data_IF_824463089924
#
_entry.id   IF_824463089924
#
_cell.length_a   1.000
_cell.length_b   1.000
_cell.length_c   1.000
_cell.angle_alpha   90.00
_cell.angle_beta   90.00
_cell.angle_gamma   90.00
#
_symmetry.space_group_name_H-M   'P 1'
#
loop_
_entity.id
_entity.type
_entity.pdbx_description
1 polymer ?
#
# COMPACT_ATOMS: atom_id res chain seq x y z
N UNK A 1 2.47 -29.54 22.76
CA UNK A 1 2.89 -29.67 21.55
C UNK A 1 1.93 -28.56 20.75
N UNK A 2 2.18 -27.76 20.64
CA UNK A 2 1.39 -26.65 19.71
C UNK A 2 1.31 -26.86 18.33
N UNK A 3 0.01 -27.48 18.11
CA UNK A 3 -0.53 -26.93 16.57
C UNK A 3 -0.58 -26.08 16.70
N UNK A 4 0.70 -25.35 16.05
CA UNK A 4 0.16 -24.59 14.95
C UNK A 4 -1.12 -24.66 14.13
N UNK A 5 -2.02 -23.97 14.38
CA UNK A 5 -3.09 -23.77 13.63
C UNK A 5 -2.85 -23.66 11.92
N UNK A 6 -2.48 -24.39 10.70
CA UNK A 6 -2.49 -23.69 9.55
C UNK A 6 -3.48 -22.83 8.76
N UNK A 7 -3.78 -21.49 9.95
CA UNK A 7 -4.51 -20.63 9.44
C UNK A 7 -4.13 -20.09 7.85
N UNK A 8 -5.14 -20.31 7.14
CA UNK A 8 -4.84 -19.86 5.80
C UNK A 8 -5.25 -18.26 5.41
N UNK A 9 -4.53 -17.52 5.32
CA UNK A 9 -4.01 -16.28 5.09
C UNK A 9 -4.55 -15.44 3.86
N UNK A 10 -4.91 -16.45 2.85
CA UNK A 10 -4.90 -16.31 1.55
C UNK A 10 -3.74 -16.07 0.83
N UNK A 11 -3.67 -15.96 -0.28
CA UNK A 11 -2.24 -15.27 -1.12
C UNK A 11 -1.23 -14.30 -0.60
N UNK A 12 -0.16 -14.50 -0.41
CA UNK A 12 0.67 -13.79 -0.02
C UNK A 12 0.30 -13.53 1.66
N UNK A 13 -0.24 -14.02 2.24
CA UNK A 13 -0.43 -14.19 3.38
C UNK A 13 -1.28 -12.74 4.31
N UNK A 14 -1.53 -11.99 3.25
CA UNK A 14 -2.44 -10.48 2.43
C UNK A 14 -3.31 -10.14 3.95
N UNK A 15 -3.89 -11.31 4.45
CA UNK A 15 -4.63 -10.97 5.88
C UNK A 15 -4.08 -10.82 6.93
N UNK A 16 -2.63 -11.84 6.98
CA UNK A 16 -1.90 -11.76 8.05
C UNK A 16 -1.42 -9.72 8.16
N UNK A 17 -0.83 -10.05 7.18
CA UNK A 17 0.35 -8.73 6.90
C UNK A 17 -0.59 -7.24 7.04
N UNK A 18 -2.23 -7.75 6.47
CA UNK A 18 -2.84 -6.52 6.72
C UNK A 18 -3.07 -6.30 8.33
N UNK A 19 -3.55 -7.06 9.22
CA UNK A 19 -3.69 -7.19 10.79
C UNK A 19 -1.97 -6.66 11.61
N UNK A 20 -0.94 -6.95 10.97
CA UNK A 20 0.24 -6.11 11.15
C UNK A 20 0.33 -4.81 10.93
N UNK A 21 -0.40 -4.71 9.94
CA UNK A 21 -0.08 -3.15 9.35
C UNK A 21 -1.14 -2.27 10.09
N UNK A 22 -2.57 -2.74 10.37
CA UNK A 22 -3.54 -2.35 11.52
C UNK A 22 -2.42 -2.03 13.06
N UNK A 23 -2.09 -3.03 13.22
CA UNK A 23 -1.55 -2.64 14.38
C UNK A 23 -0.25 -1.20 14.98
N UNK A 24 0.30 -0.93 14.10
CA UNK A 24 0.64 0.16 13.63
C UNK A 24 0.11 1.04 13.41
N UNK A 25 -1.25 1.44 12.51
CA UNK A 25 -1.82 2.44 12.62
C UNK A 25 -3.74 2.69 13.65
N UNK A 26 -2.57 2.68 14.49
CA UNK A 26 -3.76 2.67 15.40
C UNK A 26 -4.82 4.05 15.59
N UNK A 27 -4.67 5.01 15.26
CA UNK A 27 -4.95 6.96 15.41
C UNK A 27 -5.65 6.62 14.27
N UNK A 28 -7.16 7.06 14.61
CA UNK A 28 -8.12 7.59 13.10
C UNK A 28 -7.19 9.16 12.28
N UNK A 29 -7.16 9.68 12.87
CA UNK A 29 -6.19 10.67 12.27
C UNK A 29 -5.11 10.29 11.65
N UNK A 30 -4.25 9.69 11.60
CA UNK A 30 -2.96 9.10 11.13
C UNK A 30 -3.97 8.01 10.05
N UNK A 31 -4.65 7.61 10.14
CA UNK A 31 -5.60 6.31 8.91
C UNK A 31 -5.94 7.10 7.72
N UNK A 32 -6.65 8.67 8.62
CA UNK A 32 -7.15 9.03 7.19
C UNK A 32 -6.35 10.63 6.48
N UNK A 33 -5.14 10.10 7.48
CA UNK A 33 -3.86 11.16 6.42
C UNK A 33 -3.43 10.20 5.85
N UNK A 34 -3.21 8.72 6.08
CA UNK A 34 -2.90 7.82 4.83
C UNK A 34 -3.84 7.64 3.47
N UNK A 35 -5.06 7.91 3.57
CA UNK A 35 -6.10 7.72 2.68
C UNK A 35 -5.96 8.91 1.98
N UNK A 36 -5.58 10.13 2.49
CA UNK A 36 -5.70 11.48 1.86
C UNK A 36 -4.36 11.16 0.37
N UNK A 37 -2.80 11.04 1.56
CA UNK A 37 -1.80 10.92 0.95
C UNK A 37 -1.24 9.80 -0.03
N UNK A 38 -1.88 8.56 -0.07
CA UNK A 38 -1.39 7.68 -0.95
C UNK A 38 -2.02 7.34 -2.35
N UNK A 39 -3.55 7.96 -2.26
CA UNK A 39 -3.54 8.55 -3.94
C UNK A 39 -2.62 9.53 -4.68
N UNK A 40 -2.00 10.04 -3.71
CA UNK A 40 -1.01 10.94 -4.44
C UNK A 40 0.63 10.34 -5.07
N UNK A 41 0.95 10.41 -3.26
CA UNK A 41 1.77 9.03 -3.37
C UNK A 41 2.48 8.05 -4.81
N UNK A 42 1.28 7.31 -5.11
CA UNK A 42 0.84 6.61 -6.34
C UNK A 42 1.13 7.11 -7.25
N UNK A 43 0.32 7.88 -7.75
CA UNK A 43 0.18 9.09 -8.81
C UNK A 43 1.55 9.47 -9.14
N UNK A 44 2.41 10.05 -8.07
CA UNK A 44 3.77 10.49 -8.12
C UNK A 44 4.35 9.28 -9.17
N UNK A 45 4.29 7.86 -8.31
CA UNK A 45 5.18 7.09 -8.69
C UNK A 45 4.70 6.16 -10.10
N UNK A 46 3.22 6.25 -10.33
CA UNK A 46 3.31 5.83 -11.69
C UNK A 46 3.65 6.96 -12.85
N UNK A 47 3.39 8.55 -12.33
CA UNK A 47 4.05 9.49 -13.22
C UNK A 47 5.51 9.17 -13.59
N UNK A 48 6.22 9.11 -12.84
CA UNK A 48 7.51 9.04 -12.72
C UNK A 48 7.86 7.76 -13.85
N UNK A 49 7.50 6.46 -13.82
CA UNK A 49 7.25 5.28 -14.38
C UNK A 49 6.64 5.33 -16.06
N UNK A 50 5.88 6.54 -16.10
CA UNK A 50 5.58 6.95 -16.88
C UNK A 50 5.70 8.11 -18.03
N UNK A 51 6.50 8.70 -17.84
CA UNK A 51 7.95 9.16 -18.26
C UNK A 51 8.80 8.63 -19.47
N UNK A 52 8.93 7.22 -18.92
CA UNK A 52 9.82 6.43 -19.43
C UNK A 52 9.29 5.72 -20.82
N UNK A 53 9.24 5.94 -22.00
CA UNK A 53 8.94 5.74 -22.89
C UNK A 53 9.27 4.02 -23.52
N UNK A 54 8.41 3.04 -23.75
CA UNK A 54 8.77 2.02 -24.92
C UNK A 54 8.47 1.79 -26.55
N UNK A 55 9.00 0.28 -26.57
CA UNK A 55 8.57 0.42 -28.13
C UNK A 55 6.90 0.36 -28.16
N UNK A 56 6.41 0.48 -29.17
CA UNK A 56 4.41 0.39 -29.52
C UNK A 56 3.61 1.27 -28.54
N UNK A 57 4.29 2.87 -28.36
CA UNK A 57 3.40 3.51 -27.70
C UNK A 57 3.06 3.06 -26.26
N UNK A 58 3.95 2.35 -25.51
CA UNK A 58 4.09 1.75 -23.99
C UNK A 58 4.65 3.06 -23.43
N UNK A 59 4.93 2.57 -22.00
CA UNK A 59 5.13 3.57 -21.08
C UNK A 59 5.79 2.22 -19.83
N UNK A 60 6.88 2.39 -18.50
CA UNK A 60 7.52 2.01 -18.32
C UNK A 60 6.28 1.81 -16.92
N UNK A 61 4.97 2.59 -16.60
CA UNK A 61 4.23 2.48 -15.70
C UNK A 61 3.24 1.44 -15.89
N UNK A 62 2.86 1.58 -17.52
CA UNK A 62 2.23 0.08 -18.50
C UNK A 62 2.44 -1.26 -18.03
N UNK A 63 4.21 -1.37 -18.50
CA UNK A 63 4.98 -2.61 -17.84
C UNK A 63 4.77 -3.15 -16.38
N UNK A 64 4.73 -2.24 -15.44
CA UNK A 64 5.07 -2.29 -14.13
C UNK A 64 3.33 -2.48 -13.39
N UNK A 65 2.25 -2.12 -14.08
CA UNK A 65 1.18 -2.11 -13.33
C UNK A 65 -0.12 -3.46 -13.60
N UNK A 66 0.62 -4.27 -15.03
CA UNK A 66 0.31 -5.38 -15.28
C UNK A 66 0.62 -6.47 -14.41
N UNK A 67 1.31 -6.97 -14.15
CA UNK A 67 2.10 -7.48 -13.09
C UNK A 67 1.69 -7.51 -11.40
N UNK A 68 1.53 -5.98 -11.12
CA UNK A 68 0.71 -5.50 -9.70
C UNK A 68 -0.75 -5.60 -10.01
N UNK A 69 -1.19 -5.10 -10.98
CA UNK A 69 -2.42 -6.12 -10.61
C UNK A 69 -2.94 -7.57 -10.61
N UNK A 70 -2.30 -7.98 -11.30
CA UNK A 70 -2.50 -9.58 -11.03
C UNK A 70 -1.73 -9.94 -9.46
N UNK A 71 -0.99 -9.52 -8.73
CA UNK A 71 -0.71 -9.25 -7.67
C UNK A 71 -2.16 -9.27 -6.33
N UNK A 72 -2.27 -8.08 -6.86
CA UNK A 72 -4.01 -7.41 -6.14
C UNK A 72 -5.05 -8.47 -6.32
N UNK A 73 -4.80 -8.86 -7.72
CA UNK A 73 -6.36 -9.86 -7.98
C UNK A 73 -6.48 -11.01 -7.26
N UNK A 74 -4.74 -11.56 -7.25
CA UNK A 74 -4.45 -12.83 -6.36
C UNK A 74 -4.59 -12.82 -4.81
N UNK A 75 -4.98 -11.09 -4.33
CA UNK A 75 -5.42 -10.99 -3.04
C UNK A 75 -6.53 -11.59 -2.72
N UNK A 76 -7.57 -10.48 -3.28
CA UNK A 76 -8.48 -10.78 -3.42
C UNK A 76 -9.42 -9.98 -4.57
N UNK A 77 -10.10 -10.79 -5.47
CA UNK A 77 -10.73 -11.07 -7.00
C UNK A 77 -11.46 -9.25 -6.73
N UNK A 78 -12.64 -8.94 -6.07
CA UNK A 78 -13.25 -7.37 -6.16
C UNK A 78 -12.00 -6.42 -5.42
N UNK A 79 -11.23 -6.36 -4.28
CA UNK A 79 -10.30 -5.49 -4.11
C UNK A 79 -9.40 -5.52 -4.68
N UNK A 80 -8.41 -6.24 -5.67
CA UNK A 80 -7.56 -6.23 -6.65
C UNK A 80 -8.03 -6.15 -8.12
N UNK A 81 -9.25 -6.19 -8.07
CA UNK A 81 -10.36 -5.33 -9.75
C UNK A 81 -10.27 -3.57 -9.11
N UNK A 82 -10.41 -3.24 -8.14
CA UNK A 82 -10.94 -2.11 -7.69
C UNK A 82 -9.59 -1.31 -7.41
N UNK A 83 -8.44 -1.82 -7.16
CA UNK A 83 -6.87 -1.77 -6.82
C UNK A 83 -6.18 -1.42 -8.25
N UNK A 84 -6.79 -2.05 -9.20
CA UNK A 84 -6.69 -2.51 -10.46
C UNK A 84 -6.70 -0.97 -11.28
N UNK A 85 -8.29 -0.76 -11.26
CA UNK A 85 -8.84 0.31 -11.48
C UNK A 85 -8.40 1.85 -11.46
N UNK A 86 -7.90 1.81 -10.15
CA UNK A 86 -7.52 2.94 -9.16
C UNK A 86 -6.04 2.95 -10.17
N UNK A 87 -4.92 2.07 -10.48
CA UNK A 87 -3.84 2.25 -11.07
C UNK A 87 -4.33 2.61 -12.43
N UNK A 88 -4.72 2.31 -13.03
CA UNK A 88 -5.45 2.53 -14.27
C UNK A 88 -5.64 3.78 -14.54
N UNK A 89 -6.65 4.51 -13.79
CA UNK A 89 -7.00 5.53 -13.74
C UNK A 89 -5.70 6.46 -13.58
N UNK A 90 -5.18 6.81 -12.07
CA UNK A 90 -3.69 7.44 -11.90
C UNK A 90 -2.88 7.39 -13.44
N UNK A 91 -2.31 6.53 -14.13
CA UNK A 91 -1.93 5.92 -15.48
C UNK A 91 -2.21 6.87 -16.72
N UNK A 92 -3.59 6.96 -16.45
CA UNK A 92 -4.65 7.80 -17.54
C UNK A 92 -4.12 9.26 -17.04
N UNK A 93 -4.15 9.87 -15.81
CA UNK A 93 -3.74 11.02 -15.20
C UNK A 93 -2.44 11.60 -15.68
N UNK A 94 -1.89 10.53 -15.13
CA UNK A 94 -0.16 10.59 -15.51
C UNK A 94 0.38 11.11 -16.84
N UNK A 95 -0.02 9.83 -17.66
CA UNK A 95 0.33 10.40 -19.42
C UNK A 95 -0.43 11.54 -19.43
N UNK A 96 -1.97 12.06 -19.40
CA UNK A 96 -2.28 13.49 -19.12
C UNK A 96 -1.01 14.57 -19.29
N UNK A 97 -0.91 14.58 -17.37
CA UNK A 97 0.10 15.77 -17.26
C UNK A 97 1.39 15.51 -17.31
N UNK A 98 1.61 14.25 -17.16
CA UNK A 98 3.09 14.28 -17.30
C UNK A 98 3.19 13.19 -18.21
N UNK A 99 3.26 13.37 -20.01
CA UNK A 99 3.31 12.77 -20.81
C UNK A 99 4.77 12.64 -21.05
N UNK A 100 5.61 12.90 -20.98
CA UNK A 100 7.55 13.02 -21.53
C UNK A 100 8.22 12.94 -20.52
N UNK A 101 9.14 12.73 -20.65
CA UNK A 101 10.30 13.60 -19.56
C UNK A 101 10.64 15.00 -20.26
N UNK A 102 10.79 15.55 -18.64
CA UNK A 102 11.34 17.02 -18.48
C UNK A 102 11.73 17.58 -16.94
N UNK A 103 12.66 17.77 -16.80
CA UNK A 103 13.42 18.63 -15.70
C UNK A 103 12.63 19.02 -14.58
N UNK A 104 11.08 19.57 -15.35
CA UNK A 104 10.57 19.90 -14.48
C UNK A 104 9.55 19.11 -14.15
N UNK A 105 9.06 18.48 -14.75
CA UNK A 105 7.78 17.14 -14.86
C UNK A 105 8.24 16.11 -13.81
N UNK A 106 9.70 15.69 -13.97
CA UNK A 106 10.28 15.31 -13.17
C UNK A 106 10.14 16.23 -11.28
N UNK A 107 10.84 16.97 -11.19
CA UNK A 107 11.02 17.92 -10.08
C UNK A 107 9.54 17.74 -9.53
N UNK A 108 8.28 18.21 -10.48
CA UNK A 108 6.94 17.77 -9.91
C UNK A 108 6.47 17.04 -9.22
N UNK A 109 6.77 15.92 -9.92
CA UNK A 109 6.57 14.50 -9.59
C UNK A 109 6.90 14.19 -7.95
N UNK A 110 8.36 14.45 -8.16
CA UNK A 110 9.15 14.39 -6.58
C UNK A 110 8.71 15.39 -5.74
N UNK A 111 8.11 16.73 -5.79
CA UNK A 111 7.59 17.17 -4.88
C UNK A 111 6.33 16.78 -4.48
N UNK A 112 5.31 16.29 -5.46
CA UNK A 112 3.88 15.88 -5.00
C UNK A 112 4.91 14.63 -4.02
N UNK A 113 5.66 13.37 -3.99
CA UNK A 113 5.71 12.83 -3.69
C UNK A 113 5.87 13.05 -2.24
N UNK A 114 7.38 13.85 -2.07
CA UNK A 114 8.41 13.98 -0.81
C UNK A 114 7.19 14.93 -0.09
N UNK A 115 6.56 16.22 -0.45
CA UNK A 115 5.31 16.42 0.34
C UNK A 115 4.29 15.79 1.20
N UNK A 116 3.42 15.06 0.74
CA UNK A 116 2.75 13.64 0.63
C UNK A 116 3.57 12.82 1.70
N UNK A 117 4.56 12.27 1.43
CA UNK A 117 5.12 11.42 2.50
C UNK A 117 5.97 12.01 3.48
N UNK A 118 6.09 12.85 3.50
CA UNK A 118 6.76 14.05 4.58
C UNK A 118 5.53 14.31 5.56
N UNK A 119 4.09 14.53 4.60
CA UNK A 119 3.30 14.80 5.86
C UNK A 119 2.92 13.45 6.06
N UNK A 120 2.74 12.47 5.94
CA UNK A 120 2.65 11.36 6.10
C UNK A 120 3.25 10.43 7.08
N UNK A 121 4.55 10.48 7.06
CA UNK A 121 5.80 10.41 7.67
C UNK A 121 5.71 10.98 8.90
N UNK A 122 6.25 12.18 9.19
CA UNK A 122 6.22 13.42 9.59
C UNK A 122 4.98 13.69 10.78
N UNK A 123 3.69 13.80 10.37
CA UNK A 123 2.53 14.37 10.73
C UNK A 123 1.80 13.09 11.43
N UNK A 124 1.54 12.61 10.00
CA UNK A 124 0.84 10.69 10.57
C UNK A 124 1.41 10.02 11.61
N UNK A 125 2.73 9.48 11.42
CA UNK A 125 3.30 8.59 11.89
C UNK A 125 4.31 9.44 13.33
N UNK A 126 4.78 10.01 12.90
CA UNK A 126 5.90 10.72 13.99
C UNK A 126 4.63 11.84 15.64
N UNK A 127 3.69 12.24 14.72
CA UNK A 127 2.66 12.81 15.61
C UNK A 127 1.51 11.84 16.51
N UNK A 128 0.90 11.02 15.70
CA UNK A 128 -0.31 10.56 15.64
C UNK A 128 -0.32 8.72 16.36
N UNK A 129 1.27 8.65 15.91
CA UNK A 129 1.60 6.88 16.21
C UNK A 129 2.90 7.02 17.04
N UNK A 130 3.13 8.02 17.68
CA UNK A 130 4.42 8.38 18.50
C UNK A 130 5.82 7.56 17.89
N UNK A 131 5.54 8.01 16.52
CA UNK A 131 6.83 7.53 15.28
C UNK A 131 6.40 6.03 14.59
N UNK A 132 5.70 5.04 15.98
CA UNK A 132 5.66 3.69 15.03
C UNK A 132 5.10 3.78 13.52
N UNK A 133 5.79 2.88 12.71
CA UNK A 133 5.85 2.47 11.46
C UNK A 133 5.97 1.17 10.97
N UNK A 134 5.23 0.46 10.49
CA UNK A 134 5.32 -0.84 10.02
C UNK A 134 6.78 -0.69 8.88
N UNK A 135 6.60 0.30 8.30
CA UNK A 135 7.71 0.29 6.82
C UNK A 135 9.40 0.09 7.44
N UNK A 136 9.69 -0.36 8.58
CA UNK A 136 11.12 -0.39 8.50
C UNK A 136 11.14 -2.25 8.85
N UNK A 137 10.27 -2.55 9.15
CA UNK A 137 9.64 -3.75 9.32
C UNK A 137 9.69 -4.50 7.86
N UNK A 138 8.62 -4.28 7.13
CA UNK A 138 8.78 -4.76 5.59
C UNK A 138 9.54 -4.28 5.39
N UNK A 139 11.00 -3.41 5.33
CA UNK A 139 11.91 -3.22 4.34
C UNK A 139 13.18 -4.32 5.43
N UNK A 140 13.07 -4.81 6.40
CA UNK A 140 14.33 -5.61 6.60
C UNK A 140 13.88 -6.91 6.39
N UNK A 141 12.21 -7.31 6.45
CA UNK A 141 11.60 -8.63 5.12
C UNK A 141 12.02 -8.77 4.17
N UNK A 142 11.76 -7.62 3.46
CA UNK A 142 12.44 -7.83 1.90
C UNK A 142 13.58 -7.84 2.07
N UNK A 143 14.55 -6.99 2.64
CA UNK A 143 15.90 -7.35 2.91
C UNK A 143 16.15 -8.54 2.97
N UNK A 144 15.97 -9.00 3.78
CA UNK A 144 16.41 -10.78 4.58
C UNK A 144 15.93 -11.75 3.05
N UNK A 145 14.33 -11.63 2.85
CA UNK A 145 13.79 -12.80 1.97
C UNK A 145 14.13 -12.58 0.29
N UNK A 146 14.16 -11.57 -0.02
CA UNK A 146 13.96 -10.21 -1.15
C UNK A 146 12.90 -10.63 -1.98
N UNK A 147 11.79 -11.10 -1.09
CA UNK A 147 10.28 -10.74 -1.76
C UNK A 147 10.09 -10.18 -1.68
N UNK A 148 9.44 -9.29 -3.10
CA UNK A 148 8.98 -7.56 -2.77
C UNK A 148 7.61 -7.34 -1.99
N UNK A 149 6.58 -8.57 -1.75
CA UNK A 149 5.23 -8.16 -1.57
C UNK A 149 4.91 -7.98 -0.47
N UNK A 150 6.11 -7.31 0.67
CA UNK A 150 5.92 -6.34 1.62
C UNK A 150 5.68 -5.14 1.42
N UNK A 151 6.73 -4.84 0.27
CA UNK A 151 6.36 -3.43 0.07
C UNK A 151 5.39 -3.28 -1.21
N UNK A 152 4.91 -4.16 -1.86
CA UNK A 152 3.68 -4.05 -3.25
C UNK A 152 2.43 -3.68 -2.20
N UNK A 153 2.51 -4.70 -1.63
CA UNK A 153 0.76 -4.50 -0.76
C UNK A 153 0.81 -3.54 0.54
N UNK A 154 1.31 -2.26 0.60
CA UNK A 154 1.30 -1.63 1.87
C UNK A 154 0.34 -0.16 1.27
N UNK A 155 0.62 0.01 0.02
CA UNK A 155 -0.61 1.10 -0.59
C UNK A 155 -1.88 0.32 -0.77
N UNK A 156 -1.77 -0.77 -0.96
CA UNK A 156 -3.12 -1.65 -1.61
C UNK A 156 -3.97 -1.95 0.20
N UNK A 157 -3.45 -1.36 1.74
CA UNK A 157 -3.82 -1.61 3.00
C UNK A 157 -5.02 -0.69 3.57
N UNK A 158 -4.75 0.76 2.72
CA UNK A 158 -5.94 1.39 3.00
C UNK A 158 -7.18 1.41 2.06
N UNK A 159 -6.69 0.73 1.19
CA UNK A 159 -8.23 0.49 -0.06
C UNK A 159 -9.08 -0.65 1.13
N UNK A 160 -8.06 -1.81 1.29
CA UNK A 160 -8.82 -2.70 2.25
C UNK A 160 -9.59 -2.71 3.58
N UNK A 161 -8.88 -1.40 4.24
CA UNK A 161 -9.52 -1.02 5.32
C UNK A 161 -10.72 -0.39 5.17
N UNK A 162 -10.88 0.92 4.14
CA UNK A 162 -11.84 1.51 3.64
C UNK A 162 -12.65 0.46 3.55
N UNK A 163 -12.78 -0.54 2.93
CA UNK A 163 -13.84 -1.63 2.41
C UNK A 163 -14.16 -2.69 3.68
N UNK A 164 -13.38 -3.00 4.52
CA UNK A 164 -13.82 -3.32 5.83
C UNK A 164 -14.65 -2.57 6.83
N UNK A 165 -14.29 -1.00 7.01
CA UNK A 165 -15.52 -0.37 7.11
C UNK A 165 -16.41 -0.28 6.43
N UNK A 166 -16.85 -0.77 5.51
CA UNK A 166 -18.12 -0.63 4.81
C UNK A 166 -18.49 -2.06 5.01
N UNK A 167 -18.29 -2.82 5.49
CA UNK A 167 -18.54 -4.23 5.82
C UNK A 167 -18.25 -4.76 5.30
N UNK A 168 -17.29 -5.17 4.22
CA UNK A 168 -16.99 -6.15 3.28
C UNK A 168 -16.20 -7.44 3.96
N UNK A 169 -16.59 -8.36 3.71
CA UNK A 169 -16.19 -10.06 4.29
C UNK A 169 -16.00 -9.88 5.67
N UNK A 170 -16.90 -9.73 6.50
CA UNK A 170 -16.66 -9.78 7.90
C UNK A 170 -16.10 -10.82 8.69
N UNK A 171 -15.90 -11.98 8.23
CA UNK A 171 -15.36 -13.19 8.08
C UNK A 171 -13.86 -12.82 8.11
N UNK A 172 -13.35 -12.41 7.01
CA UNK A 172 -11.85 -12.19 6.89
C UNK A 172 -11.69 -11.16 8.00
N UNK A 173 -12.17 -9.57 8.18
CA UNK A 173 -11.99 -8.85 9.12
C UNK A 173 -12.04 -9.36 10.43
N UNK A 174 -12.65 -10.31 11.11
CA UNK A 174 -12.29 -10.99 11.99
C UNK A 174 -10.61 -11.80 12.40
N UNK A 175 -10.45 -12.40 11.23
CA UNK A 175 -9.14 -13.20 11.28
C UNK A 175 -8.27 -11.92 11.44
N UNK A 176 -8.38 -11.18 10.40
CA UNK A 176 -7.45 -9.45 10.74
C UNK A 176 -7.71 -8.74 11.68
N UNK A 177 -8.31 -8.64 12.63
CA UNK A 177 -8.83 -8.06 14.00
C UNK A 177 -7.97 -8.95 14.88
N UNK A 178 -7.97 -10.15 14.79
CA UNK A 178 -6.98 -10.95 15.56
C UNK A 178 -5.81 -11.35 15.55
N UNK A 179 -5.06 -11.32 14.55
CA UNK A 179 -3.64 -10.64 14.29
C UNK A 179 -3.47 -9.74 14.63
N UNK A 180 -4.33 -8.46 14.46
CA UNK A 180 -3.55 -6.59 14.91
C UNK A 180 -3.62 -6.98 16.56
N UNK A 181 -4.54 -7.84 17.38
CA UNK A 181 -4.72 -7.57 18.46
C UNK A 181 -3.19 -8.54 19.11
N UNK A 182 -2.84 -9.86 18.44
CA UNK A 182 -1.39 -10.10 18.55
C UNK A 182 -0.72 -9.67 18.45
N UNK A 183 -0.91 -8.94 17.61
CA UNK A 183 0.80 -8.06 17.49
C UNK A 183 1.00 -7.00 18.39
N UNK A 184 -0.38 -6.33 18.86
CA UNK A 184 -0.53 -5.15 19.60
C UNK A 184 -0.06 -5.69 20.82
N UNK A 185 -0.26 -6.86 21.13
CA UNK A 185 -0.37 -7.39 22.35
C UNK A 185 2.00 -7.75 22.73
N UNK A 186 2.20 -7.93 21.42
CA UNK A 186 3.68 -8.24 20.96
C UNK A 186 4.11 -7.00 20.89
N UNK A 187 3.38 -5.89 20.48
CA UNK A 187 4.35 -4.54 20.88
C UNK A 187 4.57 -3.95 22.19
N UNK A 188 3.88 -4.44 22.96
CA UNK A 188 3.23 -3.83 24.27
C UNK A 188 2.30 -2.68 24.50
N UNK A 189 1.57 -2.45 23.35
CA UNK A 189 0.46 -1.62 22.85
C UNK A 189 -0.69 -1.35 23.97
N UNK A 190 -1.40 -2.68 24.17
CA UNK A 190 -2.20 -3.28 24.88
C UNK A 190 -2.08 -4.32 26.21
#
# INVERSE_FOLDING_TARGET
>A
MNQTSNTDYGAFEWQKRMGIHEAYHTNSVNRIIHWLCIPFELFALVSLFSMIPLPFGLNLAFVMLVPLSIIYLATDLFLGAIMSFILAVLWILAYHFFPEFSIWNLLAVILIFFLTFKFQTGYGHGTHEEGRDDTEMNFAEFGKTKDPIPLILIFYYHLVEIAFNLGYKPEIRKKVEQVTLEEKQKMGII
#
